data_IF_725566381035
#
_entry.id   IF_725566381035
#
_cell.length_a   1.000
_cell.length_b   1.000
_cell.length_c   1.000
_cell.angle_alpha   90.00
_cell.angle_beta   90.00
_cell.angle_gamma   90.00
#
_symmetry.space_group_name_H-M   'P 1'
#
loop_
_entity.id
_entity.type
_entity.pdbx_description
1 polymer ?
#
# COMPACT_ATOMS: atom_id res chain seq x y z
N UNK A 1 13.72 -10.32 4.72
CA UNK A 1 12.72 -10.33 5.77
C UNK A 1 11.32 -9.94 4.77
N UNK A 2 10.19 -9.94 5.02
CA UNK A 2 9.39 -9.15 4.31
C UNK A 2 8.40 -8.60 5.80
N UNK A 3 7.20 -7.53 5.19
CA UNK A 3 6.81 -6.74 6.54
C UNK A 3 5.46 -6.39 5.31
N UNK A 4 4.48 -6.63 5.47
CA UNK A 4 3.46 -6.27 4.80
C UNK A 4 2.75 -4.92 5.29
N UNK A 5 2.24 -3.76 5.04
CA UNK A 5 1.06 -3.30 5.50
C UNK A 5 0.15 -2.98 4.79
N UNK A 6 -0.89 -3.58 5.71
CA UNK A 6 -2.65 -3.27 5.16
C UNK A 6 -3.04 -2.28 5.78
N UNK A 7 -4.21 -2.04 5.62
CA UNK A 7 -5.18 -0.79 5.84
C UNK A 7 -6.64 -1.01 6.46
N UNK A 8 -7.33 -0.75 7.25
CA UNK A 8 -8.47 -0.89 7.47
C UNK A 8 -9.23 0.47 8.22
N UNK A 9 -10.30 0.39 8.31
CA UNK A 9 -11.54 1.34 8.65
C UNK A 9 -12.63 0.37 9.41
N UNK A 10 -12.90 1.01 10.46
CA UNK A 10 -14.09 0.50 11.18
C UNK A 10 -14.84 1.80 11.61
N UNK A 11 -16.25 1.57 10.92
CA UNK A 11 -17.07 2.83 10.98
C UNK A 11 -18.46 2.54 11.57
N UNK A 12 -19.14 2.76 12.05
CA UNK A 12 -21.22 2.47 12.57
C UNK A 12 -20.88 0.14 12.46
N UNK A 13 -19.87 -0.11 13.47
CA UNK A 13 -19.74 -1.87 13.31
C UNK A 13 -19.17 -1.84 12.09
N UNK A 14 -19.29 -1.59 10.81
CA UNK A 14 -19.18 -2.19 9.54
C UNK A 14 -16.97 -1.66 9.65
N UNK A 15 -17.05 -2.80 9.35
CA UNK A 15 -15.21 -2.90 8.59
C UNK A 15 -15.00 -3.02 7.08
N UNK A 16 -14.58 -2.07 6.33
CA UNK A 16 -13.98 -1.86 5.46
C UNK A 16 -12.33 -1.93 4.90
N UNK A 17 -11.63 -3.31 4.70
CA UNK A 17 -10.66 -3.30 4.50
C UNK A 17 -10.06 -2.97 3.06
N UNK A 18 -8.73 -2.31 2.77
CA UNK A 18 -8.01 -2.19 1.53
C UNK A 18 -7.70 -3.34 1.09
N UNK A 19 -7.90 -3.20 -0.69
CA UNK A 19 -7.79 -4.35 -1.21
C UNK A 19 -6.13 -4.80 -1.63
N UNK A 20 -5.60 -3.90 -1.26
CA UNK A 20 -3.93 -4.18 -1.36
C UNK A 20 -2.72 -4.03 -0.24
N UNK A 21 -1.97 -4.26 -0.45
CA UNK A 21 -0.30 -4.08 1.01
C UNK A 21 0.42 -3.55 0.35
N UNK A 22 1.21 -2.34 0.56
CA UNK A 22 3.04 -2.24 0.30
C UNK A 22 3.45 -3.10 1.49
N UNK A 23 4.37 -3.43 0.51
CA UNK A 23 5.18 -4.76 0.95
C UNK A 23 6.72 -3.81 1.34
N UNK A 24 7.32 -4.28 2.56
CA UNK A 24 8.95 -3.38 2.88
C UNK A 24 9.84 -5.00 3.15
N UNK A 25 10.44 -4.95 1.56
CA UNK A 25 11.31 -5.92 1.48
C UNK A 25 13.03 -5.68 1.83
N UNK A 26 13.14 -6.52 3.31
CA UNK A 26 14.99 -6.14 3.35
C UNK A 26 15.80 -7.44 2.56
N UNK A 27 16.69 -7.08 1.95
CA UNK A 27 17.25 -7.86 1.29
C UNK A 27 19.09 -7.82 1.59
N UNK A 28 19.57 -8.97 0.88
CA UNK A 28 21.24 -8.16 1.29
C UNK A 28 21.45 -7.04 -0.12
N UNK A 29 20.81 -6.54 -1.26
CA UNK A 29 21.31 -5.06 -2.07
C UNK A 29 20.64 -4.14 -1.12
N UNK A 30 19.68 -4.16 -0.20
CA UNK A 30 19.40 -3.13 0.45
C UNK A 30 17.89 -3.60 0.63
N UNK A 31 16.88 -2.23 1.16
CA UNK A 31 15.64 -2.41 1.33
C UNK A 31 15.08 -1.99 0.14
N UNK A 32 14.18 -2.82 -0.21
CA UNK A 32 12.97 -2.50 -1.40
C UNK A 32 11.62 -2.08 -0.68
N UNK A 33 11.01 -1.32 -1.33
CA UNK A 33 9.42 -0.91 -1.44
C UNK A 33 8.63 -1.51 -2.74
N UNK A 34 7.51 -1.90 -2.37
CA UNK A 34 6.74 -2.87 -3.30
C UNK A 34 5.26 -1.99 -2.86
N UNK A 35 4.88 -1.40 -3.76
CA UNK A 35 4.27 0.08 -3.56
C UNK A 35 3.20 -0.30 -5.03
N UNK A 36 1.70 -0.73 -4.48
CA UNK A 36 0.51 -0.78 -4.96
C UNK A 36 -0.26 0.10 -5.24
N UNK A 37 -0.36 0.12 -7.02
CA UNK A 37 -1.14 1.25 -7.54
C UNK A 37 -2.30 1.05 -8.40
N UNK A 38 -3.72 1.48 -8.38
CA UNK A 38 -4.17 1.49 -9.40
C UNK A 38 -4.60 2.31 -11.11
N UNK A 39 -3.98 1.63 -12.33
CA UNK A 39 -3.84 1.77 -13.40
C UNK A 39 -5.17 2.62 -13.87
N UNK A 40 -4.68 3.78 -14.49
CA UNK A 40 -6.40 3.73 -15.65
C UNK A 40 -6.81 2.87 -16.35
N UNK A 41 -6.34 1.62 -16.44
CA UNK A 41 -6.93 0.66 -17.07
C UNK A 41 -7.94 -0.26 -15.71
N UNK A 42 -8.05 0.22 -14.53
CA UNK A 42 -8.59 -0.26 -13.35
C UNK A 42 -7.70 -1.55 -12.68
N UNK A 43 -6.49 -1.51 -13.52
CA UNK A 43 -5.92 -2.93 -12.87
C UNK A 43 -5.01 -2.02 -12.01
N UNK A 44 -4.49 -3.26 -10.73
CA UNK A 44 -3.50 -3.01 -9.68
C UNK A 44 -2.05 -3.22 -10.09
N UNK A 45 -1.40 -2.50 -10.34
CA UNK A 45 0.20 -2.76 -10.99
C UNK A 45 1.37 -2.33 -9.79
N UNK A 46 2.25 -2.94 -9.01
CA UNK A 46 3.24 -3.01 -8.29
C UNK A 46 4.59 -2.47 -8.80
N UNK A 47 5.11 -1.55 -8.42
CA UNK A 47 6.33 -0.64 -8.48
C UNK A 47 7.51 -1.00 -7.09
N UNK A 48 8.70 -1.48 -8.04
CA UNK A 48 9.80 -1.75 -6.93
C UNK A 48 10.30 -1.08 -7.20
N UNK A 49 11.04 -0.13 -5.84
CA UNK A 49 11.52 0.30 -5.35
C UNK A 49 12.58 0.79 -4.64
N UNK A 50 13.47 1.11 -4.34
CA UNK A 50 14.44 1.71 -2.77
C UNK A 50 13.67 2.33 -2.06
N UNK A 51 14.05 1.80 -0.80
CA UNK A 51 13.72 1.30 0.38
C UNK A 51 13.78 2.96 1.15
N UNK A 52 13.40 4.13 0.71
CA UNK A 52 13.69 4.89 1.12
C UNK A 52 12.12 6.19 1.71
N UNK A 53 12.43 6.32 2.97
CA UNK A 53 10.95 6.69 4.23
C UNK A 53 10.00 7.29 3.23
N UNK A 54 10.51 8.52 2.81
CA UNK A 54 9.54 9.63 1.92
C UNK A 54 9.00 8.37 0.60
N UNK A 55 8.88 7.08 0.33
CA UNK A 55 8.22 6.49 -0.65
C UNK A 55 7.29 5.56 0.27
N UNK A 56 7.64 4.87 1.56
CA UNK A 56 6.90 4.57 2.59
C UNK A 56 6.10 5.29 3.28
N UNK A 57 6.53 6.49 2.98
CA UNK A 57 5.07 7.24 3.97
C UNK A 57 4.40 7.54 2.66
N UNK A 58 4.15 7.65 1.54
CA UNK A 58 3.77 7.39 -0.40
C UNK A 58 2.68 6.46 0.02
N UNK A 59 3.37 5.31 0.28
CA UNK A 59 2.58 4.03 -0.02
C UNK A 59 1.68 3.88 1.20
N UNK A 60 2.03 4.38 2.48
CA UNK A 60 1.08 4.24 3.69
C UNK A 60 -0.08 5.09 3.30
N UNK A 61 0.24 6.43 2.63
CA UNK A 61 -0.91 7.38 2.41
C UNK A 61 -1.99 6.91 1.62
N UNK A 62 -1.78 6.72 0.51
CA UNK A 62 -2.44 5.51 -0.54
C UNK A 62 -3.39 4.55 0.06
N UNK A 63 -2.54 3.53 0.92
CA UNK A 63 -3.29 2.70 1.62
C UNK A 63 -4.93 3.30 2.49
N UNK A 64 -4.62 4.52 2.79
CA UNK A 64 -5.52 4.65 3.96
C UNK A 64 -6.66 6.00 2.77
N UNK A 65 -6.08 6.30 1.33
CA UNK A 65 -7.11 6.38 0.24
C UNK A 65 -8.35 5.59 0.06
N UNK A 66 -7.51 4.30 -0.02
CA UNK A 66 -8.53 3.13 -0.84
C UNK A 66 -9.33 3.41 0.39
N UNK A 67 -9.52 3.43 1.76
CA UNK A 67 -10.52 3.42 2.54
C UNK A 67 -11.69 4.54 2.58
N UNK A 68 -11.07 5.53 1.80
CA UNK A 68 -12.57 6.42 1.84
C UNK A 68 -13.37 5.57 0.84
N UNK A 69 -14.79 6.92 1.58
CA UNK A 69 -16.15 6.65 1.30
C UNK A 69 -16.29 6.43 -0.56
N UNK A 70 -15.33 7.22 -1.26
CA UNK A 70 -15.05 7.52 -2.52
C UNK A 70 -13.94 6.55 -3.44
N UNK A 71 -13.73 5.85 -2.88
CA UNK A 71 -12.52 5.00 -3.24
C UNK A 71 -12.88 4.13 -4.24
N UNK A 72 -13.01 4.60 -5.48
CA UNK A 72 -13.07 4.09 -6.56
C UNK A 72 -13.84 2.51 -6.91
#
# INVERSE_FOLDING_TARGET
MATELTAARRHNGTTRRGKTAVTVLDTPQGRIIAWPHTGPDQRVWITYAEGAPHRLATGVQMLFEQLTEHAL
#
